data_IF_720979036605
#
_entry.id   IF_720979036605
#
_cell.length_a   1.000
_cell.length_b   1.000
_cell.length_c   1.000
_cell.angle_alpha   90.00
_cell.angle_beta   90.00
_cell.angle_gamma   90.00
#
_symmetry.space_group_name_H-M   'P 1'
#
loop_
_entity.id
_entity.type
_entity.pdbx_description
1 polymer ?
#
# COMPACT_ATOMS: atom_id res chain seq x y z
N UNK A 1 -48.87 11.50 -18.32
CA UNK A 1 -47.55 11.86 -17.02
C UNK A 1 -48.67 12.31 -15.58
N UNK A 2 -48.68 11.73 -14.98
CA UNK A 2 -46.87 11.84 -13.84
C UNK A 2 -46.20 10.63 -13.59
N UNK A 3 -44.71 10.83 -13.37
CA UNK A 3 -43.80 10.27 -12.42
C UNK A 3 -44.44 9.85 -11.05
N UNK A 4 -44.74 8.84 -10.90
CA UNK A 4 -44.20 8.17 -9.77
C UNK A 4 -43.14 8.48 -9.10
N UNK A 5 -42.52 9.56 -7.97
CA UNK A 5 -41.80 9.75 -7.42
C UNK A 5 -40.88 8.05 -6.58
N UNK A 6 -40.38 7.69 -6.79
CA UNK A 6 -39.80 6.38 -5.95
C UNK A 6 -39.54 6.93 -4.83
N UNK A 7 -40.21 6.88 -3.77
CA UNK A 7 -39.37 7.79 -2.28
C UNK A 7 -38.61 6.45 -1.59
N UNK A 8 -36.89 6.95 -1.87
CA UNK A 8 -35.87 6.24 -0.83
C UNK A 8 -36.62 5.57 0.24
N UNK A 9 -35.97 4.21 0.34
CA UNK A 9 -36.81 4.00 2.04
C UNK A 9 -35.75 4.55 2.90
N UNK A 10 -36.89 5.02 3.71
CA UNK A 10 -36.54 5.62 5.20
C UNK A 10 -35.23 4.36 5.89
N UNK A 11 -34.12 5.18 6.19
CA UNK A 11 -33.79 4.69 6.64
C UNK A 11 -33.69 4.41 8.23
N UNK A 12 -34.10 3.49 8.77
CA UNK A 12 -34.39 2.91 10.46
C UNK A 12 -33.66 3.83 11.46
N UNK A 13 -34.16 4.66 12.69
CA UNK A 13 -33.07 5.09 13.53
C UNK A 13 -31.78 4.49 13.92
N UNK A 14 -32.81 2.74 14.32
CA UNK A 14 -31.41 2.10 14.48
C UNK A 14 -30.17 2.25 13.29
N UNK A 15 -30.29 2.00 12.34
CA UNK A 15 -29.50 2.07 11.60
C UNK A 15 -28.83 3.21 11.25
N UNK A 16 -28.97 4.65 11.07
CA UNK A 16 -28.48 5.94 11.93
C UNK A 16 -27.71 5.85 12.77
N UNK A 17 -27.80 5.15 13.97
CA UNK A 17 -27.18 5.28 14.84
C UNK A 17 -25.76 4.01 14.60
N UNK A 18 -25.50 3.05 14.27
CA UNK A 18 -24.91 2.37 14.04
C UNK A 18 -23.78 3.24 12.85
N UNK A 19 -24.49 3.78 11.62
CA UNK A 19 -23.33 4.67 10.47
C UNK A 19 -22.68 5.58 11.82
N UNK A 20 -23.47 6.47 12.64
CA UNK A 20 -22.89 7.65 12.98
C UNK A 20 -21.74 7.16 14.08
N UNK A 21 -22.11 6.10 14.71
CA UNK A 21 -20.52 5.40 15.58
C UNK A 21 -19.60 5.14 14.38
N UNK A 22 -19.80 4.31 13.93
CA UNK A 22 -18.62 3.90 12.87
C UNK A 22 -17.74 5.28 12.53
N UNK A 23 -18.62 6.32 11.92
CA UNK A 23 -18.03 7.34 11.71
C UNK A 23 -17.11 7.88 12.95
N UNK A 24 -17.88 8.21 13.69
CA UNK A 24 -16.99 8.76 15.17
C UNK A 24 -16.35 7.46 15.42
N UNK A 25 -16.47 6.92 15.72
CA UNK A 25 -14.97 5.71 15.97
C UNK A 25 -14.05 5.93 15.15
N UNK A 26 -14.28 6.11 13.41
CA UNK A 26 -13.55 6.28 12.73
C UNK A 26 -12.35 7.47 12.60
N UNK A 27 -13.20 8.45 13.14
CA UNK A 27 -12.73 9.59 13.39
C UNK A 27 -11.46 10.04 14.31
N UNK A 28 -12.08 9.50 15.38
CA UNK A 28 -11.53 10.08 17.60
C UNK A 28 -10.92 8.72 17.82
N UNK A 29 -10.97 7.77 17.43
CA UNK A 29 -11.27 6.60 17.94
C UNK A 29 -12.45 5.93 18.83
N UNK A 30 -12.58 4.66 18.84
CA UNK A 30 -13.43 4.15 20.09
C UNK A 30 -13.20 4.37 21.26
N UNK A 31 -12.12 4.19 22.14
CA UNK A 31 -11.83 4.75 23.73
C UNK A 31 -12.61 6.24 23.67
N UNK A 32 -12.53 6.81 22.61
CA UNK A 32 -12.55 8.65 23.40
C UNK A 32 -14.18 8.72 23.14
N UNK A 33 -15.00 8.02 22.42
CA UNK A 33 -16.51 7.95 22.00
C UNK A 33 -16.94 7.39 22.99
N UNK A 34 -17.96 7.87 23.09
CA UNK A 34 -19.30 7.28 24.14
C UNK A 34 -20.76 7.07 23.78
N UNK A 35 -21.40 6.65 24.71
CA UNK A 35 -23.29 6.73 23.80
C UNK A 35 -23.65 8.11 24.18
N UNK A 36 -23.39 8.69 24.77
CA UNK A 36 -23.65 10.31 24.72
C UNK A 36 -22.96 11.15 23.61
N UNK A 37 -21.56 11.05 23.35
CA UNK A 37 -20.77 11.00 22.57
C UNK A 37 -21.87 11.38 21.08
N UNK A 38 -22.20 9.82 20.85
CA UNK A 38 -23.08 9.46 19.73
C UNK A 38 -24.46 10.36 19.58
N UNK A 39 -25.20 10.61 20.61
CA UNK A 39 -26.43 10.61 20.90
C UNK A 39 -26.50 12.13 20.89
N UNK A 40 -25.49 12.94 21.00
CA UNK A 40 -25.12 14.09 20.67
C UNK A 40 -24.73 14.66 19.31
N UNK A 41 -24.45 14.04 18.66
CA UNK A 41 -23.52 14.15 17.19
C UNK A 41 -25.11 13.91 16.04
N UNK A 42 -25.88 13.07 16.95
CA UNK A 42 -27.43 12.83 15.76
C UNK A 42 -28.26 13.73 16.88
N UNK A 43 -28.01 14.66 17.72
CA UNK A 43 -28.99 15.59 18.13
C UNK A 43 -30.07 14.64 18.26
N UNK A 44 -29.88 13.55 19.03
CA UNK A 44 -31.24 12.99 19.99
C UNK A 44 -30.90 12.51 21.65
N UNK A 45 -31.78 12.46 22.21
CA UNK A 45 -31.44 12.21 23.96
C UNK A 45 -31.01 10.72 23.86
N UNK A 46 -30.21 10.70 25.18
CA UNK A 46 -29.27 9.52 25.48
C UNK A 46 -30.51 8.37 25.81
N UNK A 47 -31.81 8.59 26.17
CA UNK A 47 -32.95 7.57 26.31
C UNK A 47 -33.72 7.31 25.38
N UNK A 48 -33.73 7.38 24.28
CA UNK A 48 -33.92 7.46 22.80
C UNK A 48 -33.16 6.65 22.24
N UNK A 49 -31.21 6.80 22.19
CA UNK A 49 -30.27 5.87 21.61
C UNK A 49 -30.57 4.55 22.36
N UNK A 50 -30.34 5.10 23.82
CA UNK A 50 -30.61 3.26 24.92
C UNK A 50 -31.75 2.36 24.61
N UNK A 51 -32.71 3.23 24.07
CA UNK A 51 -34.03 2.26 23.31
C UNK A 51 -33.12 1.31 22.56
N UNK A 52 -33.08 1.76 21.78
CA UNK A 52 -32.24 0.92 19.96
C UNK A 52 -30.86 0.00 20.80
N UNK A 53 -29.97 1.05 21.46
CA UNK A 53 -28.67 0.04 22.29
C UNK A 53 -28.72 0.23 23.80
N UNK A 54 -28.45 -0.63 24.07
CA UNK A 54 -28.49 -0.55 26.29
C UNK A 54 -26.82 -0.12 26.01
N UNK A 55 -25.70 -0.30 25.33
CA UNK A 55 -24.81 0.49 25.45
C UNK A 55 -23.79 0.05 24.28
N UNK A 56 -22.61 0.83 24.27
CA UNK A 56 -21.69 1.00 23.20
C UNK A 56 -20.89 -0.52 22.57
N UNK A 57 -21.17 -1.41 23.39
CA UNK A 57 -20.71 -2.74 23.36
C UNK A 57 -21.45 -3.55 21.92
N UNK A 58 -23.23 -3.21 22.61
CA UNK A 58 -24.29 -3.74 21.52
C UNK A 58 -23.66 -2.75 19.82
N UNK A 59 -23.35 -1.58 19.71
CA UNK A 59 -23.37 -1.26 18.72
C UNK A 59 -22.21 -1.93 18.38
N UNK A 60 -20.95 -2.08 18.49
CA UNK A 60 -20.11 -2.44 18.18
C UNK A 60 -19.84 -3.99 17.48
N UNK A 61 -21.20 -4.70 18.30
CA UNK A 61 -21.28 -6.34 18.05
C UNK A 61 -22.00 -6.55 16.69
N UNK A 62 -22.98 -5.08 16.14
CA UNK A 62 -23.27 -4.79 14.66
C UNK A 62 -22.34 -4.45 13.82
N UNK A 63 -21.43 -3.61 14.69
CA UNK A 63 -20.24 -2.91 13.39
C UNK A 63 -19.47 -4.31 12.98
N UNK A 64 -19.40 -5.17 14.07
CA UNK A 64 -18.51 -6.37 13.56
C UNK A 64 -19.07 -7.00 12.69
N UNK A 65 -20.44 -7.23 13.26
CA UNK A 65 -21.28 -8.39 12.27
C UNK A 65 -21.31 -7.73 10.61
N UNK A 66 -21.25 -6.64 10.12
CA UNK A 66 -21.45 -5.90 8.94
C UNK A 66 -20.35 -5.82 8.68
N UNK A 67 -19.07 -5.53 9.20
CA UNK A 67 -17.85 -6.82 8.56
C UNK A 67 -17.16 -7.61 8.60
N UNK A 68 -17.57 -8.27 9.24
CA UNK A 68 -17.42 -10.01 9.00
C UNK A 68 -18.08 -10.16 7.51
N UNK A 69 -19.56 -9.95 7.70
CA UNK A 69 -20.70 -9.96 6.74
C UNK A 69 -20.14 -9.68 5.40
N UNK A 70 -19.37 -8.26 4.90
CA UNK A 70 -18.62 -7.67 4.29
C UNK A 70 -17.60 -8.33 3.90
N UNK A 71 -16.65 -8.52 4.65
CA UNK A 71 -15.17 -9.58 4.25
C UNK A 71 -15.63 -10.58 3.67
N UNK A 72 -16.20 -11.64 4.58
CA UNK A 72 -16.93 -12.97 3.62
C UNK A 72 -17.56 -13.28 2.43
N UNK A 73 -18.12 -11.89 2.01
CA UNK A 73 -19.11 -11.56 0.89
C UNK A 73 -18.41 -11.79 -0.16
N UNK A 74 -16.49 -10.46 -0.48
CA UNK A 74 -16.02 -10.95 -1.14
C UNK A 74 -14.58 -12.15 -0.88
N UNK A 75 -14.02 -12.21 0.06
CA UNK A 75 -13.08 -13.40 0.44
C UNK A 75 -13.19 -14.22 0.55
N UNK A 76 -13.73 -15.26 -0.87
CA UNK A 76 -13.88 -16.43 -1.55
C UNK A 76 -13.46 -16.77 -3.24
N UNK A 77 -12.62 -17.91 -2.77
CA UNK A 77 -12.60 -18.01 -4.35
C UNK A 77 -13.81 -17.81 -5.66
N UNK A 78 -12.81 -17.96 -6.95
CA UNK A 78 -14.19 -17.23 -8.07
C UNK A 78 -15.04 -18.71 -7.82
N UNK A 79 -16.45 -18.91 -8.33
CA UNK A 79 -17.12 -20.24 -7.74
C UNK A 79 -17.55 -20.13 -9.61
N UNK A 80 -17.82 -21.65 -10.43
CA UNK A 80 -17.88 -21.65 -11.97
C UNK A 80 -16.96 -21.39 -13.07
N UNK A 81 -15.68 -20.67 -12.27
CA UNK A 81 -14.77 -20.18 -13.10
C UNK A 81 -13.45 -20.24 -12.53
N UNK A 82 -12.28 -20.75 -13.21
CA UNK A 82 -10.78 -20.29 -13.24
C UNK A 82 -10.51 -18.48 -12.32
N UNK A 83 -9.69 -18.67 -11.66
CA UNK A 83 -8.87 -17.46 -11.14
C UNK A 83 -8.47 -16.56 -12.25
N UNK A 84 -8.45 -15.67 -12.11
CA UNK A 84 -7.83 -14.40 -13.19
C UNK A 84 -7.02 -13.21 -12.56
N UNK A 85 -5.64 -12.38 -12.71
CA UNK A 85 -5.02 -11.56 -12.94
C UNK A 85 -5.85 -10.41 -11.87
N UNK A 86 -7.46 -9.93 -12.58
CA UNK A 86 -8.33 -8.98 -12.24
C UNK A 86 -9.25 -9.46 -11.02
N UNK A 87 -8.77 -10.96 -10.21
CA UNK A 87 -9.16 -11.03 -8.95
C UNK A 87 -8.39 -10.78 -7.80
N UNK A 88 -7.42 -10.93 -8.39
CA UNK A 88 -5.53 -10.74 -7.11
C UNK A 88 -6.31 -9.22 -7.22
N UNK A 89 -6.90 -8.26 -8.18
CA UNK A 89 -6.68 -6.70 -7.89
C UNK A 89 -7.54 -6.67 -7.00
N UNK A 90 -9.24 -6.97 -7.81
CA UNK A 90 -10.38 -7.09 -7.04
C UNK A 90 -10.11 -7.53 -5.26
N UNK A 91 -9.52 -8.47 -4.81
CA UNK A 91 -9.66 -8.73 -3.54
C UNK A 91 -8.61 -7.98 -2.89
N UNK A 92 -7.29 -7.03 -3.46
CA UNK A 92 -6.58 -6.02 -2.93
C UNK A 92 -7.66 -5.21 -2.61
N UNK A 93 -7.92 -4.47 -3.36
CA UNK A 93 -8.85 -3.10 -3.73
C UNK A 93 -10.41 -3.23 -2.42
N UNK A 94 -10.36 -4.41 -2.33
CA UNK A 94 -11.77 -4.90 -1.76
C UNK A 94 -11.18 -4.95 0.01
N UNK A 95 -9.73 -5.15 0.54
CA UNK A 95 -9.40 -5.13 1.53
C UNK A 95 -8.90 -4.03 1.65
N UNK A 96 -8.13 -3.65 1.10
CA UNK A 96 -7.54 -1.96 1.77
C UNK A 96 -9.08 -1.23 2.04
N UNK A 97 -10.50 -1.36 1.03
CA UNK A 97 -11.65 -0.50 0.98
C UNK A 97 -12.25 -1.16 2.59
N UNK A 98 -12.24 -2.38 3.16
CA UNK A 98 -12.72 -2.57 4.26
C UNK A 98 -11.85 -2.59 5.41
N UNK A 99 -10.72 -2.24 5.17
CA UNK A 99 -9.95 -2.07 6.14
C UNK A 99 -10.10 -0.38 6.64
N UNK A 100 -10.06 0.68 5.45
CA UNK A 100 -10.30 1.91 5.55
C UNK A 100 -12.00 2.20 6.30
N UNK A 101 -12.92 1.69 5.68
CA UNK A 101 -14.19 1.78 6.06
C UNK A 101 -14.62 1.19 7.54
N UNK A 102 -13.47 0.61 7.96
CA UNK A 102 -13.45 -0.41 9.48
C UNK A 102 -12.34 -0.07 10.51
N UNK A 103 -11.34 1.32 9.96
CA UNK A 103 -10.20 0.99 10.14
C UNK A 103 -10.18 1.29 11.80
N UNK A 104 -11.21 2.07 12.62
CA UNK A 104 -10.97 1.31 14.23
C UNK A 104 -11.15 0.82 14.57
N UNK A 105 -11.76 -0.68 14.10
CA UNK A 105 -11.78 -1.94 14.28
C UNK A 105 -10.01 -2.35 14.36
N UNK A 106 -9.23 -1.77 13.67
CA UNK A 106 -7.82 -2.78 13.40
C UNK A 106 -6.85 -1.65 14.11
N UNK A 107 -7.64 -0.32 14.73
CA UNK A 107 -6.45 0.37 15.68
C UNK A 107 -6.76 -0.04 16.64
N UNK A 108 -7.97 -0.43 17.49
CA UNK A 108 -8.75 -0.42 18.89
C UNK A 108 -8.59 -2.13 19.43
N UNK A 109 -8.72 -3.13 18.17
CA UNK A 109 -8.81 -4.52 18.15
C UNK A 109 -8.45 -5.42 19.35
N UNK A 110 -7.15 -5.02 19.89
CA UNK A 110 -6.79 -5.52 21.07
C UNK A 110 -7.86 -5.25 22.38
N UNK A 111 -7.70 -4.12 22.45
CA UNK A 111 -9.22 -3.57 23.69
C UNK A 111 -10.15 -3.36 23.47
N UNK A 112 -10.80 -3.90 22.08
CA UNK A 112 -12.22 -4.70 22.05
C UNK A 112 -12.09 -5.96 22.54
N UNK A 113 -11.40 -6.53 21.90
CA UNK A 113 -11.50 -8.12 22.54
C UNK A 113 -11.11 -8.27 23.67
N UNK A 114 -10.23 -7.48 24.78
CA UNK A 114 -9.95 -7.53 26.15
C UNK A 114 -11.05 -7.18 26.90
N UNK A 115 -12.37 -6.14 26.25
CA UNK A 115 -13.79 -5.78 27.24
C UNK A 115 -14.33 -6.87 27.01
N UNK A 116 -14.79 -7.77 25.76
CA UNK A 116 -15.49 -8.64 25.26
C UNK A 116 -15.53 -10.07 24.69
N UNK A 117 -15.45 -10.78 26.14
CA UNK A 117 -14.94 -12.10 25.29
C UNK A 117 -16.23 -13.25 24.90
N UNK A 118 -17.04 -12.96 24.11
CA UNK A 118 -18.27 -13.49 23.31
C UNK A 118 -17.72 -12.44 21.84
N UNK A 119 -17.14 -11.12 21.32
CA UNK A 119 -16.42 -10.86 20.76
C UNK A 119 -15.08 -11.39 20.21
N UNK A 120 -14.37 -11.64 21.09
CA UNK A 120 -12.99 -12.13 20.96
C UNK A 120 -13.02 -13.31 20.39
N UNK A 121 -13.92 -14.46 21.10
CA UNK A 121 -14.27 -16.03 20.08
C UNK A 121 -14.88 -15.68 19.03
N UNK A 122 -15.69 -14.68 18.54
CA UNK A 122 -16.02 -14.71 17.68
C UNK A 122 -14.96 -14.26 16.42
N UNK A 123 -14.16 -13.19 16.63
CA UNK A 123 -13.25 -12.77 16.34
C UNK A 123 -12.58 -14.13 15.91
N UNK A 124 -11.80 -14.62 17.07
CA UNK A 124 -10.85 -15.99 16.39
C UNK A 124 -11.76 -16.80 15.45
N UNK A 125 -12.31 -17.24 15.42
CA UNK A 125 -13.40 -17.61 14.34
C UNK A 125 -13.55 -17.74 12.93
N UNK A 126 -13.62 -16.05 13.15
CA UNK A 126 -13.50 -15.14 11.49
C UNK A 126 -12.14 -14.84 11.34
N UNK A 127 -11.04 -14.77 12.13
CA UNK A 127 -9.38 -15.01 11.36
C UNK A 127 -9.45 -15.99 10.89
N UNK A 128 -9.56 -17.63 11.55
CA UNK A 128 -9.34 -18.62 11.08
C UNK A 128 -10.52 -19.01 9.48
N UNK A 129 -11.42 -18.25 9.52
CA UNK A 129 -12.16 -18.61 8.32
C UNK A 129 -11.36 -17.71 7.22
N UNK A 130 -10.85 -16.26 7.18
CA UNK A 130 -10.39 -15.41 6.37
C UNK A 130 -9.01 -15.94 6.01
N UNK A 131 -8.30 -17.03 6.97
CA UNK A 131 -7.26 -17.34 6.54
C UNK A 131 -7.21 -18.66 5.19
N UNK A 132 -7.89 -19.31 6.13
CA UNK A 132 -8.43 -20.78 5.26
C UNK A 132 -9.08 -20.28 3.71
N UNK A 133 -10.02 -18.91 3.57
CA UNK A 133 -10.46 -18.83 2.39
C UNK A 133 -9.24 -18.27 1.55
N UNK A 134 -8.38 -17.23 2.15
CA UNK A 134 -6.93 -16.83 1.19
C UNK A 134 -6.11 -17.75 0.72
N UNK A 135 -6.08 -18.84 1.70
CA UNK A 135 -5.16 -19.74 1.05
C UNK A 135 -6.11 -20.75 0.07
N UNK A 136 -7.54 -20.85 0.04
CA UNK A 136 -8.54 -21.54 -1.08
C UNK A 136 -7.73 -20.37 -2.15
N UNK A 137 -8.22 -18.74 -2.03
CA UNK A 137 -7.86 -18.30 -2.97
C UNK A 137 -6.27 -17.95 -4.13
N UNK A 138 -5.14 -18.44 -2.76
CA UNK A 138 -4.05 -18.65 -3.49
C UNK A 138 -3.68 -19.71 -3.89
N UNK A 139 -4.46 -20.91 -3.62
CA UNK A 139 -4.72 -22.19 -4.46
C UNK A 139 -5.35 -22.08 -5.81
N UNK A 140 -6.46 -21.56 -5.60
CA UNK A 140 -6.74 -21.26 -6.90
C UNK A 140 -5.92 -20.39 -8.38
N UNK A 141 -5.27 -19.41 -7.56
CA UNK A 141 -4.34 -18.84 -8.50
C UNK A 141 -2.99 -19.58 -8.96
N UNK A 142 -2.89 -20.46 -7.64
CA UNK A 142 -1.50 -21.81 -8.75
C UNK A 142 -2.65 -22.41 -9.61
N UNK A 143 -3.68 -22.69 -9.42
CA UNK A 143 -4.54 -24.03 -10.56
C UNK A 143 -4.82 -22.78 -11.66
N UNK A 144 -4.94 -22.27 -11.72
CA UNK A 144 -4.68 -21.20 -12.78
C UNK A 144 -3.30 -20.37 -13.81
N UNK A 145 -2.26 -21.19 -12.99
CA UNK A 145 -0.80 -20.93 -13.67
C UNK A 145 -0.70 -19.29 -13.20
N UNK A 146 -1.41 -18.63 -12.56
CA UNK A 146 -0.77 -17.21 -11.99
C UNK A 146 0.29 -16.56 -11.40
N UNK A 147 0.38 -17.81 -9.99
CA UNK A 147 2.02 -17.98 -9.26
C UNK A 147 1.99 -19.11 -8.62
N UNK A 148 3.08 -19.45 -8.75
CA UNK A 148 4.06 -20.80 -8.69
C UNK A 148 4.44 -20.82 -6.44
N UNK A 149 3.65 -21.62 -6.10
CA UNK A 149 4.21 -21.38 -5.13
C UNK A 149 3.20 -23.37 -4.43
N UNK A 150 4.39 -24.05 -3.39
CA UNK A 150 3.55 -24.99 -2.75
C UNK A 150 2.66 -24.63 -1.69
N UNK A 151 2.02 -25.36 -0.85
CA UNK A 151 0.98 -25.83 0.34
C UNK A 151 1.89 -24.91 1.10
N UNK A 152 2.95 -24.80 1.64
CA UNK A 152 3.58 -24.53 2.76
C UNK A 152 3.66 -22.79 2.32
N UNK A 153 4.23 -22.68 0.78
CA UNK A 153 4.35 -21.25 0.32
C UNK A 153 2.73 -20.79 0.46
N UNK A 154 2.18 -21.22 0.70
CA UNK A 154 0.38 -20.61 0.42
C UNK A 154 -0.17 -20.21 1.82
N UNK A 155 0.15 -21.80 2.80
CA UNK A 155 0.01 -21.07 4.61
C UNK A 155 0.70 -19.64 4.36
N UNK A 156 2.14 -19.42 4.29
CA UNK A 156 3.11 -19.03 5.05
C UNK A 156 2.54 -17.65 4.29
N UNK A 157 2.54 -17.47 3.59
CA UNK A 157 2.06 -16.24 2.83
C UNK A 157 0.67 -15.64 3.24
N UNK A 158 -0.17 -16.30 2.93
CA UNK A 158 -1.76 -16.27 3.60
C UNK A 158 -1.63 -15.36 5.23
N UNK A 159 -0.70 -16.36 5.94
CA UNK A 159 -0.65 -15.84 7.18
C UNK A 159 0.38 -14.10 7.23
N UNK A 160 1.70 -14.31 6.36
CA UNK A 160 1.82 -12.66 6.29
C UNK A 160 1.13 -11.70 6.04
N UNK A 161 0.40 -11.84 4.86
CA UNK A 161 -0.49 -11.11 4.35
C UNK A 161 -1.62 -10.62 5.31
N UNK A 162 -2.05 -11.33 6.11
CA UNK A 162 -2.62 -10.97 7.37
C UNK A 162 -2.06 -9.70 8.50
N UNK A 163 -1.11 -10.67 8.66
CA UNK A 163 -0.13 -9.79 9.92
C UNK A 163 -0.35 -8.40 9.63
N UNK A 164 0.47 -8.77 7.93
CA UNK A 164 0.59 -7.04 7.34
C UNK A 164 -0.90 -6.18 6.90
N UNK A 165 -1.13 -7.29 6.56
CA UNK A 165 -2.85 -6.13 6.51
C UNK A 165 -3.19 -5.77 8.35
N UNK A 166 -3.59 -6.84 8.42
CA UNK A 166 -4.28 -6.11 10.27
C UNK A 166 -3.25 -5.09 10.87
N UNK A 167 -2.14 -5.18 10.20
CA UNK A 167 -1.19 -4.44 11.42
C UNK A 167 -1.22 -2.89 10.76
N UNK A 168 -1.05 -2.96 9.14
CA UNK A 168 -1.03 -1.78 8.64
C UNK A 168 -1.65 -0.26 8.89
N UNK A 169 -2.66 -0.21 9.73
CA UNK A 169 -3.32 0.66 10.47
C UNK A 169 -2.42 1.14 11.01
N UNK A 170 -1.93 0.21 12.64
CA UNK A 170 -1.31 0.57 13.21
C UNK A 170 0.13 0.84 13.45
N UNK A 171 0.83 0.47 12.14
CA UNK A 171 2.09 1.08 11.62
C UNK A 171 2.46 2.33 11.30
N UNK A 172 1.40 2.81 10.37
CA UNK A 172 0.67 3.89 9.67
C UNK A 172 0.74 4.90 11.07
N UNK A 173 -0.11 4.83 12.13
CA UNK A 173 -0.52 5.87 12.94
C UNK A 173 0.18 5.50 13.72
N UNK A 174 1.88 4.66 13.57
CA UNK A 174 2.99 4.90 14.95
C UNK A 174 4.17 5.46 14.16
N UNK A 175 4.01 5.77 12.53
CA UNK A 175 5.35 6.12 12.12
C UNK A 175 5.44 7.15 11.16
N UNK A 176 3.92 7.39 10.08
CA UNK A 176 4.09 8.27 9.53
C UNK A 176 2.63 9.09 9.49
N UNK A 177 1.55 8.91 10.16
CA UNK A 177 0.48 9.59 10.25
C UNK A 177 0.16 9.94 11.82
N UNK A 178 -0.32 10.78 12.50
CA UNK A 178 -1.06 11.09 13.58
C UNK A 178 -2.63 10.17 13.42
N UNK A 179 -2.95 9.46 14.30
CA UNK A 179 -3.83 8.59 14.50
C UNK A 179 -5.37 9.19 14.48
N UNK A 180 -5.27 10.51 14.26
CA UNK A 180 -6.56 11.84 14.14
C UNK A 180 -6.63 11.81 12.13
N UNK A 181 -5.50 11.42 11.94
CA UNK A 181 -5.34 12.47 10.51
C UNK A 181 -5.25 11.17 9.37
N UNK A 182 -5.53 9.95 9.65
CA UNK A 182 -5.21 9.14 8.82
C UNK A 182 -5.60 9.73 7.27
N UNK A 183 -5.12 9.72 6.53
CA UNK A 183 -5.70 9.16 4.69
C UNK A 183 -6.17 8.38 4.40
N UNK A 184 -7.21 8.37 3.45
CA UNK A 184 -7.54 7.08 2.56
C UNK A 184 -6.49 6.84 1.60
N UNK A 185 -5.47 7.73 1.28
CA UNK A 185 -4.47 7.85 0.21
C UNK A 185 -3.67 6.94 1.49
N UNK A 186 -3.26 7.07 2.29
CA UNK A 186 -1.99 6.59 2.95
C UNK A 186 -2.28 5.12 3.05
N UNK A 187 -3.45 4.74 3.83
CA UNK A 187 -4.19 3.38 3.69
C UNK A 187 -3.56 2.47 2.25
N UNK A 188 -4.12 3.17 0.85
CA UNK A 188 -4.23 2.83 -0.46
C UNK A 188 -2.88 3.19 -0.88
N UNK A 189 -1.84 3.48 -0.29
CA UNK A 189 -0.69 4.01 -0.80
C UNK A 189 0.45 2.33 -0.49
N UNK A 190 -0.11 1.51 0.20
CA UNK A 190 0.60 0.09 0.41
C UNK A 190 0.58 -0.58 -0.90
N UNK A 191 -0.14 -0.27 -1.82
CA UNK A 191 -1.14 -0.84 -3.33
C UNK A 191 -1.54 0.61 -3.77
N UNK A 192 -0.54 0.65 -4.60
CA UNK A 192 -0.91 1.76 -6.51
C UNK A 192 -0.90 0.29 -7.35
N UNK A 193 -1.35 -0.42 -7.90
CA UNK A 193 -1.55 -0.82 -9.08
C UNK A 193 -2.61 -0.01 -10.15
N UNK A 194 -1.60 0.20 -11.13
CA UNK A 194 -2.65 0.86 -12.49
C UNK A 194 -2.79 1.96 -12.79
N UNK A 195 -2.22 2.98 -11.84
CA UNK A 195 -2.08 4.24 -12.01
C UNK A 195 -0.50 5.04 -12.31
N UNK A 196 0.19 4.02 -11.73
CA UNK A 196 1.46 3.84 -11.93
C UNK A 196 2.63 2.94 -11.86
N UNK A 197 3.39 2.94 -12.81
CA UNK A 197 4.34 1.46 -12.59
C UNK A 197 4.89 1.18 -10.69
N UNK A 198 5.42 0.19 -10.32
CA UNK A 198 5.44 -0.23 -9.34
C UNK A 198 7.07 0.55 -8.54
N UNK A 199 7.64 1.61 -9.46
CA UNK A 199 8.48 2.42 -8.90
C UNK A 199 7.69 3.82 -9.00
N UNK A 200 6.70 4.48 -8.73
CA UNK A 200 6.73 5.42 -8.84
C UNK A 200 7.55 7.31 -8.92
N UNK A 201 7.63 7.88 -9.93
CA UNK A 201 8.38 9.25 -9.35
C UNK A 201 7.83 9.85 -8.37
N UNK A 202 8.62 10.27 -7.40
CA UNK A 202 8.25 10.92 -5.96
C UNK A 202 7.85 12.40 -6.62
N UNK A 203 6.94 12.82 -5.96
CA UNK A 203 6.54 14.42 -5.48
C UNK A 203 7.84 15.28 -5.35
N UNK A 204 8.05 15.83 -6.98
CA UNK A 204 9.67 16.59 -6.52
C UNK A 204 9.70 17.85 -5.32
N UNK A 205 8.56 18.43 -4.60
CA UNK A 205 9.40 19.01 -3.61
C UNK A 205 9.29 18.57 -2.10
N UNK A 206 8.60 17.21 -2.34
CA UNK A 206 8.78 16.09 -0.87
C UNK A 206 10.40 15.75 -1.03
N UNK A 207 11.01 15.66 -2.19
CA UNK A 207 12.17 14.72 -2.58
C UNK A 207 13.08 16.04 -2.71
N UNK A 208 13.17 17.01 -2.85
CA UNK A 208 13.69 18.64 -2.53
C UNK A 208 14.16 18.69 -1.02
N UNK A 209 12.74 18.89 -0.44
CA UNK A 209 12.76 18.87 1.27
C UNK A 209 13.51 17.48 1.48
N UNK A 210 13.71 16.64 1.35
CA UNK A 210 14.50 15.17 1.91
C UNK A 210 15.58 15.48 1.62
N UNK A 211 15.92 16.15 0.51
CA UNK A 211 17.22 16.15 0.25
C UNK A 211 18.23 17.27 1.01
N UNK A 212 17.52 18.55 1.37
CA UNK A 212 17.60 19.44 2.00
C UNK A 212 17.87 18.89 3.53
N UNK A 213 16.88 18.03 3.93
CA UNK A 213 16.90 17.63 5.09
C UNK A 213 18.29 16.48 5.59
N UNK A 214 18.77 16.03 4.81
CA UNK A 214 20.04 15.52 4.50
C UNK A 214 21.27 16.74 4.42
N UNK A 215 21.27 17.57 4.21
CA UNK A 215 22.21 18.78 4.46
C UNK A 215 22.95 19.28 2.92
N UNK A 216 22.00 18.74 1.63
CA UNK A 216 22.57 18.16 0.20
C UNK A 216 22.05 20.04 -0.13
N UNK A 217 23.41 20.40 -0.30
CA UNK A 217 23.57 22.10 -1.26
C UNK A 217 23.81 21.26 -2.53
N UNK A 218 23.40 22.37 -3.56
CA UNK A 218 23.27 22.91 -4.87
C UNK A 218 24.53 22.54 -5.32
N UNK A 219 26.23 22.74 -4.77
CA UNK A 219 27.33 22.14 -4.75
C UNK A 219 27.87 21.34 -3.67
N UNK A 220 27.10 20.26 -3.04
CA UNK A 220 27.83 19.51 -2.79
C UNK A 220 28.28 18.19 -3.86
N UNK A 221 29.13 17.65 -3.00
CA UNK A 221 29.45 16.63 -3.86
C UNK A 221 28.86 15.25 -3.15
N UNK A 222 27.99 14.23 -3.74
CA UNK A 222 27.37 13.57 -3.89
C UNK A 222 27.37 11.68 -4.04
N UNK A 223 28.13 11.00 -3.39
CA UNK A 223 28.20 9.78 -3.80
C UNK A 223 27.29 8.96 -3.11
N UNK A 224 27.12 8.02 -3.87
CA UNK A 224 25.82 6.57 -3.96
C UNK A 224 25.87 5.48 -3.85
N UNK A 225 25.60 5.07 -3.02
CA UNK A 225 25.52 3.41 -2.62
C UNK A 225 24.56 2.84 -2.30
N UNK A 226 24.53 1.13 -2.95
CA UNK A 226 23.63 0.37 -1.94
C UNK A 226 24.19 -0.21 -1.40
N UNK A 227 23.38 -1.31 -0.57
CA UNK A 227 24.06 -3.11 -0.25
C UNK A 227 23.93 -4.01 -0.96
N UNK A 228 23.63 -3.96 -2.84
CA UNK A 228 23.64 -4.80 -3.75
C UNK A 228 24.11 -4.20 -4.73
N UNK A 229 23.24 -4.49 -6.00
CA UNK A 229 24.19 -4.45 -7.43
C UNK A 229 24.01 -3.16 -8.05
N UNK A 230 24.06 -1.85 -7.37
CA UNK A 230 23.56 -0.83 -7.55
C UNK A 230 22.42 -0.21 -8.15
N UNK A 231 21.41 -0.86 -8.21
CA UNK A 231 20.06 -0.57 -9.08
C UNK A 231 19.58 0.76 -7.88
N UNK A 232 19.70 0.51 -6.55
CA UNK A 232 19.03 1.95 -6.08
C UNK A 232 19.77 2.62 -6.06
N UNK A 233 20.89 2.73 -5.87
CA UNK A 233 22.28 3.95 -6.35
C UNK A 233 21.89 4.67 -7.22
N UNK A 234 21.79 3.62 -8.36
CA UNK A 234 21.86 4.28 -9.85
C UNK A 234 20.36 5.12 -10.43
N UNK A 235 19.36 4.70 -9.22
CA UNK A 235 18.13 4.79 -9.03
C UNK A 235 17.96 6.45 -8.69
N UNK A 236 18.69 6.30 -7.23
CA UNK A 236 19.10 7.49 -6.66
C UNK A 236 19.86 8.76 -7.07
N UNK A 237 20.85 8.17 -7.97
CA UNK A 237 21.73 8.70 -9.08
C UNK A 237 20.76 9.89 -10.50
N UNK A 238 19.55 9.20 -10.77
CA UNK A 238 19.00 9.21 -11.82
C UNK A 238 17.79 10.55 -11.41
N UNK A 239 17.44 10.46 -9.72
CA UNK A 239 16.46 11.20 -9.38
C UNK A 239 17.24 12.48 -9.24
N UNK A 240 18.03 12.44 -9.21
CA UNK A 240 19.13 13.41 -8.92
C UNK A 240 19.27 14.50 -10.32
N UNK A 241 19.53 14.04 -11.20
CA UNK A 241 19.72 13.94 -12.87
C UNK A 241 18.17 14.87 -13.08
N UNK A 242 17.26 13.93 -13.18
CA UNK A 242 15.41 14.22 -13.15
C UNK A 242 15.50 15.85 -12.62
N UNK A 243 16.27 15.97 -10.80
CA UNK A 243 15.47 17.18 -10.36
C UNK A 243 17.12 18.23 -10.73
N UNK A 244 17.53 18.14 -11.95
CA UNK A 244 18.64 18.55 -12.65
C UNK A 244 20.36 18.70 -11.62
N UNK A 245 20.32 18.06 -10.73
CA UNK A 245 21.89 18.35 -10.09
C UNK A 245 22.36 16.57 -11.19
N UNK A 246 23.13 17.49 -12.05
CA UNK A 246 24.15 16.26 -12.65
C UNK A 246 25.93 16.51 -12.87
N UNK A 247 26.12 17.62 -11.49
CA UNK A 247 27.27 18.08 -11.04
C UNK A 247 27.80 17.31 -9.75
N UNK A 248 28.91 17.23 -9.37
CA UNK A 248 29.02 16.57 -8.36
C UNK A 248 27.95 15.48 -7.77
N UNK A 249 27.58 14.63 -9.08
CA UNK A 249 26.80 13.21 -8.22
C UNK A 249 27.82 12.13 -8.85
N UNK A 250 28.17 11.09 -8.42
CA UNK A 250 28.74 9.62 -7.91
C UNK A 250 28.26 8.97 -7.90
N UNK A 251 28.54 7.34 -8.36
CA UNK A 251 27.93 5.99 -7.83
C UNK A 251 28.71 5.62 -7.44
N UNK A 252 29.13 4.77 -5.88
CA UNK A 252 30.55 4.35 -5.61
C UNK A 252 30.64 3.02 -6.49
N UNK A 253 31.85 3.12 -6.86
CA UNK A 253 32.45 1.32 -7.61
C UNK A 253 32.37 -0.07 -6.71
N UNK A 254 31.58 -0.76 -7.07
CA UNK A 254 31.77 -1.97 -6.31
C UNK A 254 30.96 -1.56 -4.83
N UNK A 255 30.22 -0.41 -4.72
CA UNK A 255 29.10 -0.24 -3.57
C UNK A 255 30.43 -0.16 -1.97
N UNK A 256 29.20 -0.36 -0.98
CA UNK A 256 30.06 -0.30 0.21
C UNK A 256 31.15 -1.37 0.62
N UNK A 257 31.09 -2.73 0.11
CA UNK A 257 31.32 -3.71 -0.05
C UNK A 257 32.99 -3.51 -0.70
N UNK A 258 32.93 -3.46 -1.49
CA UNK A 258 34.65 -2.84 -2.03
C UNK A 258 35.01 -1.57 -1.27
N UNK A 259 34.35 -1.20 -0.70
CA UNK A 259 35.06 0.51 0.13
C UNK A 259 35.33 -0.31 0.95
N UNK A 260 34.73 -1.33 2.02
CA UNK A 260 35.26 -2.00 2.99
C UNK A 260 36.61 -3.24 2.93
N UNK A 261 36.29 -3.73 2.20
CA UNK A 261 37.33 -4.64 1.70
C UNK A 261 38.63 -4.18 1.10
N UNK A 262 38.91 -2.87 0.35
CA UNK A 262 39.88 -1.74 0.47
C UNK A 262 40.26 -1.27 1.26
N UNK A 263 39.92 -1.63 2.65
CA UNK A 263 39.99 -1.04 3.86
C UNK A 263 39.88 0.67 4.23
N UNK A 264 39.23 1.29 3.49
CA UNK A 264 38.64 2.70 3.83
C UNK A 264 38.17 2.93 4.77
N UNK A 265 38.14 4.07 5.58
CA UNK A 265 37.28 5.05 6.57
C UNK A 265 36.00 4.26 6.48
N UNK A 266 35.57 4.15 7.79
CA UNK A 266 33.98 3.95 7.65
C UNK A 266 33.86 5.11 9.56
N UNK A 267 32.90 5.66 9.62
CA UNK A 267 32.32 6.16 10.64
C UNK A 267 30.62 6.22 11.21
N UNK A 268 30.76 5.99 11.95
CA UNK A 268 29.24 5.32 12.87
C UNK A 268 28.91 6.63 13.58
N UNK A 269 29.64 7.75 13.54
CA UNK A 269 29.50 9.18 14.03
C UNK A 269 28.18 9.79 13.40
N UNK A 270 27.13 10.51 14.61
CA UNK A 270 26.01 10.98 13.96
C UNK A 270 26.68 12.11 13.33
N UNK A 271 26.36 12.44 11.91
CA UNK A 271 26.23 13.71 11.21
C UNK A 271 25.56 14.99 11.83
N UNK A 272 26.27 16.16 12.52
CA UNK A 272 25.63 17.54 12.09
C UNK A 272 24.75 17.69 11.15
N UNK A 273 23.27 17.72 11.66
CA UNK A 273 22.31 17.96 10.97
C UNK A 273 21.81 19.40 10.64
N UNK A 274 22.08 20.22 9.52
CA UNK A 274 22.10 21.22 8.39
C UNK A 274 21.12 21.08 7.76
N UNK A 275 19.71 21.98 7.92
CA UNK A 275 19.19 22.08 6.33
C UNK A 275 19.94 22.54 5.36
N UNK A 276 19.95 22.07 4.41
CA UNK A 276 20.65 22.45 3.01
C UNK A 276 19.91 23.23 2.22
N UNK A 277 20.68 23.92 0.77
CA UNK A 277 19.84 24.73 0.19
C UNK A 277 19.28 24.27 -1.12
N UNK A 278 19.35 23.10 -1.24
CA UNK A 278 19.42 22.53 -2.85
C UNK A 278 18.25 22.84 -3.85
N UNK A 279 17.75 23.26 -4.73
CA UNK A 279 17.21 23.88 -5.79
C UNK A 279 17.10 23.03 -6.82
N UNK A 280 15.96 22.36 -7.32
CA UNK A 280 16.15 21.39 -8.40
C UNK A 280 14.59 21.66 -8.94
N UNK A 281 14.61 21.66 -10.45
CA UNK A 281 13.46 21.45 -11.13
C UNK A 281 13.38 20.27 -12.23
N UNK A 282 12.21 19.74 -12.15
CA UNK A 282 11.65 18.05 -12.88
C UNK A 282 12.32 18.57 -13.79
N UNK A 283 13.03 17.60 -14.87
CA UNK A 283 13.02 17.55 -16.28
C UNK A 283 12.17 16.31 -17.45
N UNK A 284 11.52 17.37 -17.84
CA UNK A 284 10.19 16.82 -18.62
C UNK A 284 11.22 15.74 -19.52
N UNK A 285 12.32 16.27 -20.36
CA UNK A 285 12.78 15.42 -21.39
C UNK A 285 13.23 13.91 -21.02
N UNK A 286 13.69 13.75 -19.81
CA UNK A 286 14.21 12.24 -19.19
C UNK A 286 12.76 11.72 -19.19
N UNK A 287 12.02 11.67 -19.15
CA UNK A 287 10.69 11.17 -18.75
C UNK A 287 9.98 10.36 -20.13
N UNK A 288 9.34 9.64 -20.12
CA UNK A 288 7.98 9.22 -21.45
C UNK A 288 6.67 8.99 -20.84
N UNK A 289 5.93 9.01 -21.81
CA UNK A 289 4.49 8.05 -21.24
C UNK A 289 4.36 6.99 -21.58
N UNK A 290 3.41 6.42 -21.44
CA UNK A 290 3.27 5.06 -21.90
C UNK A 290 2.70 5.25 -23.53
N UNK A 291 1.76 6.26 -23.98
CA UNK A 291 1.41 6.58 -25.15
C UNK A 291 2.06 6.90 -26.08
N UNK A 292 3.03 8.22 -25.54
CA UNK A 292 4.30 8.26 -26.30
C UNK A 292 5.27 7.35 -26.67
N UNK A 293 5.60 6.44 -25.67
CA UNK A 293 6.68 5.20 -25.68
C UNK A 293 5.89 4.60 -26.97
N UNK A 294 4.75 4.13 -27.11
CA UNK A 294 3.56 3.45 -28.15
C UNK A 294 3.66 3.76 -29.19
N UNK A 295 3.31 5.01 -29.62
CA UNK A 295 3.43 5.67 -30.51
C UNK A 295 5.03 5.76 -31.25
N UNK A 296 5.84 5.87 -30.16
CA UNK A 296 7.39 5.86 -30.81
C UNK A 296 7.94 4.45 -31.10
N UNK A 297 7.08 3.58 -30.93
CA UNK A 297 8.03 2.23 -31.10
C UNK A 297 8.22 1.71 -32.48
N UNK A 298 9.32 1.13 -32.94
CA UNK A 298 10.28 0.71 -34.05
C UNK A 298 10.25 2.07 -35.04
N UNK A 299 10.53 2.96 -34.41
CA UNK A 299 11.32 4.41 -35.10
C UNK A 299 12.32 4.48 -34.90
N UNK A 300 13.29 5.25 -36.00
CA UNK A 300 14.67 5.09 -35.62
C UNK A 300 15.35 5.83 -34.49
N UNK A 301 14.18 6.79 -34.36
CA UNK A 301 14.63 7.91 -33.24
C UNK A 301 14.32 7.36 -31.54
N UNK A 302 13.55 6.06 -31.78
CA UNK A 302 13.39 5.36 -30.54
C UNK A 302 14.80 4.32 -29.90
N UNK A 303 15.55 4.33 -29.09
CA UNK A 303 15.47 3.58 -28.92
C UNK A 303 15.33 2.83 -27.43
N UNK A 304 14.96 1.46 -27.22
CA UNK A 304 14.61 0.94 -25.71
C UNK A 304 15.89 0.12 -25.39
N UNK A 305 16.30 0.11 -24.31
CA UNK A 305 16.56 -0.67 -23.55
C UNK A 305 16.24 -1.37 -22.59
N UNK A 306 16.14 -2.48 -22.43
CA UNK A 306 15.48 -3.58 -21.33
C UNK A 306 16.96 -3.71 -20.19
N UNK A 307 16.50 -3.38 -18.73
CA UNK A 307 17.84 -3.41 -17.61
C UNK A 307 17.65 -4.50 -16.83
N UNK A 308 16.54 -5.47 -17.25
CA UNK A 308 16.52 -6.31 -16.45
C UNK A 308 17.47 -7.45 -16.81
N UNK A 309 17.53 -8.74 -15.99
CA UNK A 309 18.00 -10.19 -16.06
C UNK A 309 18.11 -10.49 -17.57
N UNK A 310 18.52 -11.23 -18.36
CA UNK A 310 18.51 -11.49 -19.48
C UNK A 310 17.38 -12.74 -19.16
N UNK A 311 16.95 -13.55 -18.61
CA UNK A 311 15.78 -14.60 -18.61
C UNK A 311 14.59 -14.01 -18.17
N UNK A 312 14.63 -12.60 -18.07
CA UNK A 312 13.76 -12.12 -17.26
C UNK A 312 13.05 -11.36 -18.80
N UNK A 313 14.04 -10.51 -19.31
CA UNK A 313 14.08 -10.14 -20.69
C UNK A 313 13.35 -10.73 -21.85
N UNK A 314 13.68 -12.55 -21.87
CA UNK A 314 13.11 -13.40 -22.96
C UNK A 314 11.95 -14.22 -22.75
N UNK A 315 11.60 -13.64 -21.22
CA UNK A 315 10.05 -14.38 -20.76
C UNK A 315 10.29 -15.47 -20.29
N UNK A 316 11.45 -16.25 -20.06
CA UNK A 316 11.85 -17.19 -19.11
C UNK A 316 11.32 -17.48 -17.87
N UNK A 317 11.34 -16.32 -16.78
CA UNK A 317 11.29 -16.09 -15.70
C UNK A 317 10.57 -14.86 -15.55
N UNK A 318 9.77 -14.64 -15.18
CA UNK A 318 8.47 -13.51 -14.62
C UNK A 318 8.08 -13.61 -13.42
N UNK A 319 9.05 -12.78 -12.30
CA UNK A 319 8.54 -13.55 -10.93
C UNK A 319 7.37 -12.17 -10.53
N UNK A 320 6.95 -10.79 -11.39
CA UNK A 320 6.66 -9.60 -11.10
C UNK A 320 5.54 -9.41 -11.78
N UNK A 321 5.86 -9.38 -13.31
CA UNK A 321 4.84 -8.69 -13.99
C UNK A 321 3.84 -9.66 -14.64
N UNK A 322 2.21 -9.20 -15.33
CA UNK A 322 1.65 -10.29 -15.68
C UNK A 322 1.84 -10.67 -16.70
N UNK A 323 2.96 -10.08 -17.67
CA UNK A 323 3.52 -11.00 -19.36
C UNK A 323 4.55 -10.73 -18.91
N UNK A 324 5.39 -12.11 -19.25
CA UNK A 324 6.45 -12.30 -19.29
C UNK A 324 7.27 -12.11 -20.82
N UNK A 325 8.59 -11.48 -20.89
CA UNK A 325 9.39 -10.99 -21.51
C UNK A 325 9.42 -9.55 -21.69
N UNK A 326 9.23 -8.58 -23.13
CA UNK A 326 10.42 -7.46 -22.91
C UNK A 326 8.94 -6.70 -23.97
N UNK A 327 8.98 -5.24 -23.96
CA UNK A 327 8.60 -4.68 -25.17
C UNK A 327 9.12 -4.35 -26.69
N UNK A 328 8.21 -5.32 -27.49
CA UNK A 328 9.00 -5.57 -29.08
C UNK A 328 9.74 -4.15 -29.25
N UNK A 329 11.15 -5.04 -30.17
CA UNK A 329 11.98 -3.94 -30.46
C UNK A 329 13.22 -3.45 -29.34
N UNK A 330 12.99 -3.95 -27.75
CA UNK A 330 13.64 -3.55 -27.11
C UNK A 330 15.08 -4.00 -27.05
N UNK A 331 16.24 -3.37 -26.73
CA UNK A 331 17.17 -4.00 -26.70
C UNK A 331 17.55 -4.94 -25.16
N UNK A 332 17.95 -6.30 -24.95
CA UNK A 332 18.65 -6.18 -23.44
C UNK A 332 20.05 -6.16 -23.32
N UNK A 333 19.55 -4.73 -22.42
CA UNK A 333 20.98 -4.46 -21.80
C UNK A 333 21.13 -4.47 -20.41
N UNK A 334 21.44 -6.04 -19.24
CA UNK A 334 20.86 -6.15 -18.75
C UNK A 334 21.88 -5.31 -16.99
N UNK A 335 21.47 -4.63 -16.01
CA UNK A 335 22.42 -3.10 -15.29
C UNK A 335 23.43 -4.10 -14.58
N UNK A 336 23.35 -6.05 -14.39
CA UNK A 336 24.31 -6.49 -13.43
C UNK A 336 25.37 -6.38 -14.53
N UNK A 337 25.61 -6.25 -15.39
CA UNK A 337 26.59 -6.21 -16.91
C UNK A 337 27.13 -5.37 -17.11
N UNK A 338 26.54 -3.68 -16.55
CA UNK A 338 26.94 -2.52 -16.80
C UNK A 338 27.30 -1.71 -15.81
N UNK A 339 27.20 -2.23 -14.40
CA UNK A 339 27.35 -1.64 -13.15
C UNK A 339 28.88 -1.86 -12.53
#
# INVERSE_FOLDING_TARGET
MPLELTMAPRIKTRELIVQNSLELFNQQGERSVSTNHIAAHMEISPGNLYYHFANKQAIIAVLFTQYEALVEGFLRPPQGRAATVEDKRFYLEALLSAMWNYRFLHRDLEHLLGHDPTLAARYRRFSQRCLLQGQAIYRGFVEADIVAMDTVQIESLTLNAWIVLTSWVRFLCTTREHSAHLSEEAIKRGVYQGVTGRHPLPDPQQLIQRLRSWGIDNDSDVVLYDDGPGAFAARAWWLLAWLGKRDGVAILDGGLKAWHAAGLPLSLDACDKREGNFSGQPDASLVLDAAELANGLGTPDLTLLDARALPRFRGEVEPIDPVAGHIPGAHCAAFTDNL
#
